data_IF_103376344390
#
_entry.id   IF_103376344390
#
_cell.length_a   1.000
_cell.length_b   1.000
_cell.length_c   1.000
_cell.angle_alpha   90.00
_cell.angle_beta   90.00
_cell.angle_gamma   90.00
#
_symmetry.space_group_name_H-M   'P 1'
#
loop_
_entity.id
_entity.type
_entity.pdbx_description
1 polymer ?
#
# COMPACT_ATOMS: atom_id res chain seq x y z
N UNK A 1 -5.61 20.14 -21.76
CA UNK A 1 -4.40 19.74 -21.22
C UNK A 1 -3.95 20.42 -19.98
N UNK A 2 -4.08 20.70 -18.86
CA UNK A 2 -4.01 21.90 -17.89
C UNK A 2 -3.29 21.62 -16.97
N UNK A 3 -2.07 21.98 -17.32
CA UNK A 3 -0.99 21.82 -16.06
C UNK A 3 -1.37 22.95 -15.10
N UNK A 4 -2.27 22.71 -13.85
CA UNK A 4 -2.37 22.57 -12.63
C UNK A 4 -1.79 22.53 -11.57
N UNK A 5 -0.38 23.46 -12.06
CA UNK A 5 0.78 23.67 -10.61
C UNK A 5 0.19 24.28 -9.23
N UNK A 6 -1.14 24.59 -9.18
CA UNK A 6 -1.52 25.16 -7.68
C UNK A 6 -2.07 24.49 -6.94
N UNK A 7 -2.57 23.34 -6.85
CA UNK A 7 -3.21 22.22 -5.86
C UNK A 7 -3.17 21.04 -5.87
N UNK A 8 -1.16 20.67 -6.06
CA UNK A 8 -0.89 19.52 -6.05
C UNK A 8 -1.42 19.22 -4.69
N UNK A 9 -2.40 17.70 -4.26
CA UNK A 9 -2.78 17.11 -3.33
C UNK A 9 -1.41 16.28 -2.74
N UNK A 10 -1.09 16.49 -1.31
CA UNK A 10 0.07 15.66 -0.64
C UNK A 10 0.38 14.55 -1.02
N UNK A 11 -1.40 13.56 -1.77
CA UNK A 11 -1.72 12.41 -1.93
C UNK A 11 -1.09 12.04 -2.97
N UNK A 12 -1.56 13.39 -4.04
CA UNK A 12 -1.07 13.01 -5.57
C UNK A 12 0.50 13.43 -6.02
N UNK A 13 0.82 14.16 -4.98
CA UNK A 13 2.64 14.05 -4.82
C UNK A 13 3.28 12.70 -4.25
N UNK A 14 2.05 11.67 -3.85
CA UNK A 14 3.40 10.71 -3.10
C UNK A 14 3.24 9.72 -4.22
N UNK A 15 1.74 9.66 -5.39
CA UNK A 15 1.63 8.98 -6.02
C UNK A 15 2.08 8.98 -7.10
N UNK A 16 3.11 10.04 -7.58
CA UNK A 16 3.79 10.59 -7.98
C UNK A 16 5.18 9.85 -8.17
N UNK A 17 5.55 9.97 -6.84
CA UNK A 17 6.59 9.56 -6.65
C UNK A 17 6.73 7.56 -6.63
N UNK A 18 5.77 6.89 -6.38
CA UNK A 18 5.83 5.76 -6.78
C UNK A 18 5.72 5.41 -8.48
N UNK A 19 5.86 6.14 -9.09
CA UNK A 19 6.18 6.03 -10.70
C UNK A 19 7.28 6.01 -11.44
N UNK A 20 8.43 6.76 -10.35
CA UNK A 20 9.14 7.23 -10.33
C UNK A 20 10.74 5.85 -10.64
N UNK A 21 11.56 6.09 -11.37
CA UNK A 21 12.57 4.89 -11.14
C UNK A 21 13.05 5.13 -10.23
N UNK A 22 13.37 6.37 -9.50
CA UNK A 22 14.18 5.91 -8.23
C UNK A 22 13.78 5.44 -7.01
N UNK A 23 14.09 4.28 -6.63
CA UNK A 23 13.76 3.80 -5.45
C UNK A 23 13.76 4.39 -4.10
N UNK A 24 14.81 5.41 -3.97
CA UNK A 24 14.29 6.25 -3.24
C UNK A 24 12.87 6.95 -2.97
N UNK A 25 12.51 7.42 -4.08
CA UNK A 25 11.69 8.90 -4.30
C UNK A 25 10.36 7.40 -4.03
N UNK A 26 10.51 6.69 -4.66
CA UNK A 26 9.60 5.05 -4.20
C UNK A 26 9.06 5.02 -2.71
N UNK A 27 10.41 4.68 -2.10
CA UNK A 27 9.97 4.53 -0.60
C UNK A 27 9.78 5.77 -0.09
N UNK A 28 10.05 7.03 -0.38
CA UNK A 28 9.12 7.99 0.69
C UNK A 28 7.60 8.20 -0.09
N UNK A 29 7.45 8.37 -1.23
CA UNK A 29 6.15 8.27 -1.52
C UNK A 29 5.18 7.11 -1.34
N UNK A 30 5.80 5.89 -0.84
CA UNK A 30 5.26 4.64 0.14
C UNK A 30 4.88 5.22 1.00
N UNK A 31 5.96 5.27 1.96
CA UNK A 31 6.19 5.79 3.65
C UNK A 31 4.99 7.00 3.45
N UNK A 32 5.06 8.15 2.91
CA UNK A 32 4.20 9.23 2.77
C UNK A 32 2.77 8.50 3.04
N UNK A 33 2.08 7.70 1.84
CA UNK A 33 0.62 7.21 1.22
C UNK A 33 0.73 6.08 2.79
N UNK A 34 1.52 5.45 3.49
CA UNK A 34 1.17 4.48 4.55
C UNK A 34 0.79 5.58 5.52
N UNK A 35 1.60 6.39 5.58
CA UNK A 35 1.12 7.44 6.86
C UNK A 35 0.20 8.50 6.82
N UNK A 36 -0.42 8.66 5.59
CA UNK A 36 -1.51 9.54 5.42
C UNK A 36 -2.84 9.00 5.82
N UNK A 37 -2.73 7.67 5.15
CA UNK A 37 -3.62 7.12 4.76
C UNK A 37 -4.34 6.71 6.56
N UNK A 38 -4.13 6.09 7.47
CA UNK A 38 -4.09 6.31 9.05
C UNK A 38 -5.56 7.39 9.46
N UNK A 39 -5.61 8.47 7.77
CA UNK A 39 -6.54 9.04 8.04
C UNK A 39 -7.89 8.74 6.85
N UNK A 40 -9.01 8.64 7.26
CA UNK A 40 -9.74 7.81 6.35
C UNK A 40 -9.72 8.90 4.75
N UNK A 41 -10.22 10.14 5.17
CA UNK A 41 -10.18 10.98 4.26
C UNK A 41 -8.90 10.45 2.97
N UNK A 42 -7.79 10.55 3.63
CA UNK A 42 -6.42 10.63 2.64
C UNK A 42 -6.69 9.59 2.08
N UNK A 43 -6.88 8.07 2.71
CA UNK A 43 -7.56 6.82 1.97
C UNK A 43 -8.30 7.00 0.60
N UNK A 44 -9.07 7.36 1.46
CA UNK A 44 -10.33 8.22 0.21
C UNK A 44 -9.32 8.31 -1.13
N UNK A 45 -8.67 9.91 -0.91
CA UNK A 45 -8.16 10.38 -2.58
C UNK A 45 -7.12 9.19 -2.75
N UNK A 46 -6.46 8.43 -2.18
CA UNK A 46 -5.30 7.54 -2.84
C UNK A 46 -6.28 6.51 -3.37
N UNK A 47 -7.47 6.00 -3.33
CA UNK A 47 -8.23 5.10 -4.30
C UNK A 47 -8.96 5.83 -5.49
N UNK A 48 -9.37 7.37 -5.38
CA UNK A 48 -9.88 8.44 -6.03
C UNK A 48 -8.80 8.44 -7.21
N UNK A 49 -7.72 8.39 -6.60
CA UNK A 49 -6.70 8.51 -7.93
C UNK A 49 -5.82 7.68 -8.58
N UNK A 50 -6.74 6.62 -8.39
CA UNK A 50 -6.24 4.86 -9.04
C UNK A 50 -4.61 4.52 -8.25
N UNK A 51 -4.44 4.84 -6.71
CA UNK A 51 -3.43 4.84 -6.54
C UNK A 51 -2.79 3.51 -5.91
N UNK A 52 -4.59 2.26 -5.53
CA UNK A 52 -4.05 1.01 -5.34
C UNK A 52 -3.53 0.30 -5.92
N UNK A 53 -3.35 0.09 -7.26
CA UNK A 53 -2.73 -0.48 -8.71
C UNK A 53 -1.05 -0.40 -8.16
N UNK A 54 -0.65 0.91 -7.74
CA UNK A 54 1.07 1.44 -7.18
C UNK A 54 1.55 0.98 -6.24
N UNK A 55 0.68 1.18 -4.86
CA UNK A 55 0.38 0.13 -3.82
C UNK A 55 0.93 -1.25 -3.54
N UNK A 56 0.04 -1.65 -4.81
CA UNK A 56 0.11 -2.97 -4.48
C UNK A 56 1.52 -3.78 -5.25
N UNK A 57 1.61 -2.91 -6.26
CA UNK A 57 3.27 -3.38 -7.53
C UNK A 57 4.32 -3.31 -6.46
N UNK A 58 4.02 -1.85 -5.21
CA UNK A 58 5.45 -1.92 -4.18
C UNK A 58 5.34 -3.06 -3.09
N UNK A 59 4.54 -3.68 -3.48
CA UNK A 59 4.37 -5.46 -2.61
C UNK A 59 5.84 -6.32 -3.48
N UNK A 60 6.29 -5.76 -4.88
CA UNK A 60 6.80 -6.75 -5.27
C UNK A 60 8.35 -6.18 -5.27
N UNK A 61 8.47 -4.90 -4.71
CA UNK A 61 10.07 -3.78 -4.37
C UNK A 61 11.64 -4.67 -4.06
N UNK A 62 12.41 -4.57 -4.38
CA UNK A 62 13.22 -5.04 -3.96
C UNK A 62 13.70 -4.28 -2.27
N UNK A 63 13.35 -3.53 -2.01
CA UNK A 63 13.72 -2.70 -0.98
C UNK A 63 12.55 -2.79 -0.26
N UNK A 64 13.25 -3.49 1.02
CA UNK A 64 12.28 -4.05 2.06
C UNK A 64 11.07 -2.93 2.81
N UNK A 65 12.00 -1.79 3.53
CA UNK A 65 11.45 -0.10 3.45
C UNK A 65 10.21 -0.29 2.48
N UNK A 66 9.96 -0.25 1.40
CA UNK A 66 9.09 0.13 0.23
C UNK A 66 8.09 -1.35 0.86
N UNK A 67 8.37 -2.51 0.66
CA UNK A 67 7.43 -3.24 0.67
C UNK A 67 6.70 -3.13 2.19
N UNK A 68 7.49 -2.89 3.38
CA UNK A 68 6.88 -2.57 4.78
C UNK A 68 6.02 -1.55 4.71
N UNK A 69 5.77 -0.53 4.15
CA UNK A 69 4.86 0.78 3.89
C UNK A 69 4.17 0.46 2.92
N UNK A 70 3.99 -0.61 2.08
CA UNK A 70 3.03 -0.84 1.09
C UNK A 70 2.06 -1.50 1.88
N UNK A 71 2.55 -2.99 2.37
CA UNK A 71 1.84 -3.44 3.79
C UNK A 71 1.23 -2.49 4.49
N UNK A 72 1.16 -1.45 5.22
CA UNK A 72 0.88 -0.86 6.00
C UNK A 72 -0.07 0.20 5.60
N UNK A 73 0.27 0.44 4.17
CA UNK A 73 -0.44 1.35 3.16
C UNK A 73 -2.30 0.11 3.07
N UNK A 74 -2.07 -0.76 2.59
CA UNK A 74 -2.81 -1.70 1.80
C UNK A 74 -4.04 -2.17 3.34
N UNK A 75 -3.31 -1.96 4.74
CA UNK A 75 -4.29 -2.46 5.83
C UNK A 75 -4.85 -0.79 6.33
N UNK A 76 -4.68 0.11 5.69
CA UNK A 76 -5.56 1.36 5.93
C UNK A 76 -6.29 1.54 4.94
N UNK A 77 -5.71 1.04 3.32
CA UNK A 77 -6.94 1.59 2.10
C UNK A 77 -7.82 0.27 2.44
N UNK A 78 -7.92 -1.02 2.88
CA UNK A 78 -8.70 -2.17 2.39
C UNK A 78 -9.87 -1.60 3.47
N UNK A 79 -11.06 -1.14 2.87
CA UNK A 79 -12.84 -1.17 2.92
C UNK A 79 -13.55 -1.37 1.90
N UNK A 80 -14.75 -1.78 2.55
CA UNK A 80 -16.11 -2.10 1.51
C UNK A 80 -15.59 -1.66 0.56
N UNK A 81 -15.54 -0.97 -0.11
CA UNK A 81 -15.30 -0.22 -1.11
C UNK A 81 -14.30 -0.43 -2.53
N UNK A 82 -13.48 -0.90 -1.61
CA UNK A 82 -12.10 -1.25 -2.58
C UNK A 82 -11.40 -2.89 -2.12
N UNK A 83 -12.24 -3.45 -1.42
CA UNK A 83 -11.98 -5.13 -0.92
C UNK A 83 -11.85 -6.05 -2.71
N UNK A 84 -12.63 -5.94 -3.01
CA UNK A 84 -12.74 -6.67 -4.72
C UNK A 84 -10.87 -6.16 -5.57
N UNK A 85 -10.77 -5.33 -5.24
CA UNK A 85 -9.44 -5.00 -5.76
C UNK A 85 -7.91 -5.23 -5.23
N UNK A 86 -8.00 -4.96 -3.46
CA UNK A 86 -6.90 -5.37 -3.14
C UNK A 86 -6.92 -6.98 -2.34
N UNK A 87 -8.24 -7.17 -2.19
CA UNK A 87 -8.06 -8.98 -1.96
C UNK A 87 -8.47 -9.67 -2.87
N UNK A 88 -7.28 -9.60 -3.87
CA UNK A 88 -7.34 -10.10 -5.21
C UNK A 88 -6.18 -11.38 -4.74
N UNK A 89 -6.58 -12.59 -5.28
CA UNK A 89 -6.03 -13.83 -4.78
C UNK A 89 -4.13 -13.58 -4.81
N UNK A 90 -3.85 -13.33 -5.94
CA UNK A 90 -2.10 -12.79 -6.30
C UNK A 90 -1.95 -11.63 -4.61
N UNK A 91 -2.39 -10.94 -4.65
CA UNK A 91 -2.37 -9.81 -3.42
C UNK A 91 -2.25 -10.53 -2.23
N UNK A 92 -3.13 -11.46 -1.69
CA UNK A 92 -3.56 -12.19 -0.83
C UNK A 92 -2.40 -13.37 -0.86
N UNK A 93 -1.88 -13.63 -1.72
CA UNK A 93 -0.70 -15.18 -1.93
C UNK A 93 0.43 -14.11 -1.58
N UNK A 94 1.04 -12.60 -2.03
CA UNK A 94 2.06 -12.15 -2.00
C UNK A 94 1.83 -12.15 -0.21
N UNK A 95 0.72 -11.42 0.10
CA UNK A 95 0.32 -11.28 1.66
C UNK A 95 1.07 -12.24 2.51
N UNK A 96 0.17 -13.59 2.44
CA UNK A 96 0.40 -14.85 3.03
C UNK A 96 1.85 -15.37 3.33
N UNK A 97 2.80 -15.00 1.82
CA UNK A 97 4.33 -15.21 1.80
C UNK A 97 4.81 -14.46 2.47
N UNK A 98 4.90 -13.11 2.93
CA UNK A 98 5.39 -11.90 3.81
C UNK A 98 5.24 -12.73 5.00
N UNK A 99 3.60 -13.12 5.25
CA UNK A 99 3.30 -13.48 6.97
C UNK A 99 3.86 -14.85 7.22
N UNK A 100 4.48 -15.66 6.20
CA UNK A 100 5.22 -16.80 6.12
C UNK A 100 6.92 -16.71 6.59
N UNK A 101 7.48 -15.17 5.91
CA UNK A 101 8.62 -15.58 6.09
C UNK A 101 9.25 -14.66 7.45
N UNK A 102 8.37 -14.97 8.55
CA UNK A 102 9.00 -14.54 9.71
C UNK A 102 10.43 -14.44 10.38
N UNK A 103 11.27 -15.24 9.40
CA UNK A 103 13.09 -15.62 10.03
C UNK A 103 13.26 -14.02 9.00
N UNK A 104 13.21 -13.36 8.13
CA UNK A 104 13.87 -12.65 7.50
C UNK A 104 13.92 -11.24 7.51
N UNK A 105 12.30 -11.07 8.54
CA UNK A 105 12.27 -9.59 9.71
C UNK A 105 10.53 -9.53 9.96
N UNK A 106 10.41 -9.76 11.66
CA UNK A 106 9.31 -9.86 12.20
C UNK A 106 8.46 -8.34 12.31
N UNK A 107 8.40 -7.50 11.46
CA UNK A 107 7.66 -6.27 11.39
C UNK A 107 7.10 -6.63 10.10
N UNK A 108 7.63 -7.19 9.13
CA UNK A 108 6.54 -8.08 7.56
C UNK A 108 5.51 -8.33 8.22
N UNK A 109 6.02 -9.55 9.00
CA UNK A 109 5.02 -10.87 9.35
C UNK A 109 4.07 -10.09 10.17
N UNK A 110 4.43 -9.57 11.33
CA UNK A 110 2.94 -9.02 12.12
C UNK A 110 2.13 -7.85 11.11
N UNK A 111 3.02 -7.24 10.49
CA UNK A 111 1.85 -6.43 9.52
C UNK A 111 0.90 -6.99 8.45
N UNK A 112 1.62 -8.17 8.02
CA UNK A 112 0.71 -8.94 6.82
C UNK A 112 0.07 -10.06 7.72
N UNK A 113 0.01 -10.20 8.62
CA UNK A 113 -0.64 -11.16 9.43
C UNK A 113 -2.07 -10.29 10.40
N UNK A 114 -1.54 -9.04 10.55
CA UNK A 114 -2.51 -7.99 11.19
C UNK A 114 -3.35 -7.93 9.75
N UNK A 115 -3.00 -7.46 8.73
CA UNK A 115 -4.00 -7.62 7.56
C UNK A 115 -4.88 -8.71 7.37
N UNK A 116 -4.34 -9.38 7.32
CA UNK A 116 -4.91 -11.08 7.13
C UNK A 116 -6.33 -11.41 8.18
N UNK A 117 -5.80 -11.23 9.20
CA UNK A 117 -6.57 -11.00 10.06
C UNK A 117 -8.18 -9.93 10.58
N UNK A 118 -7.49 -8.85 9.90
CA UNK A 118 -8.35 -7.89 9.36
C UNK A 118 -9.69 -7.77 8.55
N UNK A 119 -8.79 -8.56 7.31
CA UNK A 119 -9.74 -8.63 6.21
C UNK A 119 -9.75 -9.64 5.59
N UNK A 120 -9.01 -10.83 5.78
CA UNK A 120 -9.45 -11.82 5.09
C UNK A 120 -10.62 -12.99 6.31
N UNK A 121 -11.43 -13.12 6.32
CA UNK A 121 -12.35 -13.54 7.20
C UNK A 121 -11.28 -15.08 7.01
N UNK A 122 -11.04 -15.74 8.41
CA UNK A 122 -10.78 -16.94 8.11
C UNK A 122 -12.00 -17.88 7.91
N UNK A 123 -11.90 -18.75 6.45
CA UNK A 123 -13.01 -19.96 6.14
C UNK A 123 -12.46 -20.67 6.87
N UNK A 124 -13.32 -21.12 8.20
CA UNK A 124 -13.67 -22.18 9.09
C UNK A 124 -14.13 -23.40 8.09
#
# INVERSE_FOLDING_TARGET
>A
MSCNIKQLNVIELFLDCLTEPSEKLVEFGIGGICNACADPANAALVTQNDGIPLVIQCLSSPVRNTVNYALGALYYLCNASNKEEILKPEVIDAIKSYAAAGGVSTSFSNLAQAFLDQHVPQLN
#
